data_IF_076354038358
#
_entry.id   IF_076354038358
#
_cell.length_a   1.000
_cell.length_b   1.000
_cell.length_c   1.000
_cell.angle_alpha   90.00
_cell.angle_beta   90.00
_cell.angle_gamma   90.00
#
_symmetry.space_group_name_H-M   'P 1'
#
loop_
_entity.id
_entity.type
_entity.pdbx_description
1 polymer ?
#
# COMPACT_ATOMS: atom_id res chain seq x y z
N UNK A 1 -12.38 31.20 -16.80
CA UNK A 1 -12.32 31.14 -15.27
C UNK A 1 -11.55 30.01 -14.77
N UNK A 2 -10.34 29.99 -14.31
CA UNK A 2 -9.45 29.02 -13.80
C UNK A 2 -10.25 28.15 -12.70
N UNK A 3 -10.95 27.36 -12.74
CA UNK A 3 -11.21 26.74 -11.91
C UNK A 3 -9.88 26.22 -10.55
N UNK A 4 -10.42 27.09 -9.34
CA UNK A 4 -9.18 26.63 -8.56
C UNK A 4 -9.56 25.13 -8.27
N UNK A 5 -7.70 24.54 -8.83
CA UNK A 5 -7.59 23.04 -7.91
C UNK A 5 -8.00 23.15 -6.43
N UNK A 6 -9.50 23.09 -5.80
CA UNK A 6 -9.42 22.83 -4.50
C UNK A 6 -9.10 21.15 -4.47
N UNK A 7 -8.28 20.71 -3.60
CA UNK A 7 -7.41 19.11 -3.21
C UNK A 7 -8.00 19.37 -1.67
N UNK A 8 -9.25 18.70 -1.41
CA UNK A 8 -9.43 18.25 -0.17
C UNK A 8 -8.56 17.45 0.12
N UNK A 9 -7.19 17.33 1.69
CA UNK A 9 -6.98 16.77 2.19
C UNK A 9 -7.39 15.76 3.00
N UNK A 10 -7.70 14.92 3.36
CA UNK A 10 -8.35 14.17 4.40
C UNK A 10 -7.23 13.83 5.41
N UNK A 11 -7.49 14.87 6.70
CA UNK A 11 -6.47 14.55 7.18
C UNK A 11 -6.91 12.84 8.31
N UNK A 12 -7.39 11.78 7.61
CA UNK A 12 -7.75 10.84 8.41
C UNK A 12 -6.51 9.89 8.65
N UNK A 13 -5.85 9.75 8.13
CA UNK A 13 -4.17 9.29 8.15
C UNK A 13 -3.29 9.90 8.90
N UNK A 14 -3.67 11.03 9.23
CA UNK A 14 -2.99 12.06 10.55
C UNK A 14 -3.21 11.31 11.57
N UNK A 15 -1.78 11.06 12.61
CA UNK A 15 -1.42 10.41 13.97
C UNK A 15 -1.40 11.45 14.76
N UNK A 16 -1.81 12.35 15.57
CA UNK A 16 -1.65 13.74 16.29
C UNK A 16 -0.55 13.12 17.35
N UNK A 17 0.74 14.13 17.67
CA UNK A 17 1.79 13.55 18.33
C UNK A 17 0.81 13.23 19.91
N UNK A 18 1.19 12.37 20.42
CA UNK A 18 0.62 11.98 21.79
C UNK A 18 -0.78 11.54 21.96
N UNK A 19 -1.45 10.84 20.48
CA UNK A 19 -2.93 10.58 20.73
C UNK A 19 -2.72 8.93 20.34
N UNK A 20 -1.13 8.58 19.82
CA UNK A 20 -1.30 7.01 20.50
C UNK A 20 -0.19 6.51 21.63
N UNK A 21 -0.66 5.93 22.48
CA UNK A 21 -0.11 4.98 23.62
C UNK A 21 0.75 4.30 23.24
N UNK A 22 2.27 4.32 23.41
CA UNK A 22 2.54 3.09 23.07
C UNK A 22 3.26 1.63 24.10
N UNK A 23 2.18 2.09 25.44
CA UNK A 23 2.53 1.10 25.77
C UNK A 23 1.71 0.16 25.88
N UNK A 24 -0.22 0.53 24.57
CA UNK A 24 -1.47 -0.48 24.62
C UNK A 24 -0.34 -2.13 23.35
N UNK A 25 -1.11 -2.67 23.36
CA UNK A 25 -0.69 -4.04 22.90
C UNK A 25 -1.89 -4.00 21.46
N UNK A 26 -1.48 -5.14 20.53
CA UNK A 26 -1.82 -4.98 19.22
C UNK A 26 -3.50 -5.77 19.35
N UNK A 27 -3.63 -6.56 20.32
CA UNK A 27 -5.03 -7.43 20.71
C UNK A 27 -6.06 -5.65 20.20
N UNK A 28 -6.64 -5.26 20.82
CA UNK A 28 -7.22 -4.18 20.35
C UNK A 28 -7.84 -3.84 19.15
N UNK A 29 -6.68 -3.31 18.32
CA UNK A 29 -6.94 -3.12 17.06
C UNK A 29 -7.70 -3.97 16.13
N UNK A 30 -7.80 -5.34 16.40
CA UNK A 30 -8.44 -6.77 15.65
C UNK A 30 -9.98 -6.40 16.32
N UNK A 31 -10.21 -6.38 17.57
CA UNK A 31 -10.83 -6.15 17.90
C UNK A 31 -12.03 -4.93 17.44
N UNK A 32 -11.29 -3.66 17.58
CA UNK A 32 -11.90 -1.90 16.47
C UNK A 32 -12.39 -2.46 15.24
N UNK A 33 -11.68 -3.50 14.65
CA UNK A 33 -11.23 -3.98 12.87
C UNK A 33 -13.31 -4.74 13.28
N UNK A 34 -13.06 -5.96 13.87
CA UNK A 34 -14.14 -6.55 13.64
C UNK A 34 -15.59 -5.89 14.18
N UNK A 35 -15.24 -5.29 15.38
CA UNK A 35 -17.15 -3.83 15.69
C UNK A 35 -17.39 -3.01 14.65
N UNK A 36 -16.23 -2.54 13.82
CA UNK A 36 -16.31 -1.65 12.91
C UNK A 36 -16.72 -2.21 11.67
N UNK A 37 -16.72 -3.84 11.14
CA UNK A 37 -16.77 -4.64 9.90
C UNK A 37 -18.28 -5.60 9.89
N UNK A 38 -18.37 -5.80 11.56
CA UNK A 38 -19.41 -6.53 11.45
C UNK A 38 -21.10 -6.11 11.13
N UNK A 39 -21.42 -5.24 11.61
CA UNK A 39 -22.96 -4.71 10.86
C UNK A 39 -22.60 -4.50 9.49
N UNK A 40 -21.55 -4.01 8.61
CA UNK A 40 -21.76 -4.71 6.65
C UNK A 40 -21.94 -5.73 6.54
N UNK A 41 -21.02 -6.89 7.51
CA UNK A 41 -20.32 -8.28 6.71
C UNK A 41 -21.86 -8.79 7.66
N UNK A 42 -22.56 -8.61 8.65
CA UNK A 42 -24.03 -9.44 9.18
C UNK A 42 -24.81 -8.87 7.97
N UNK A 43 -25.06 -7.49 7.19
CA UNK A 43 -26.07 -7.07 6.33
C UNK A 43 -25.74 -8.35 4.94
N UNK A 44 -24.54 -8.17 4.85
CA UNK A 44 -23.89 -9.02 3.59
C UNK A 44 -24.55 -10.28 3.91
N UNK A 45 -24.33 -10.41 4.78
CA UNK A 45 -24.66 -12.26 5.00
C UNK A 45 -25.86 -12.75 4.90
N UNK A 46 -27.01 -11.90 5.41
CA UNK A 46 -28.54 -11.82 5.29
C UNK A 46 -29.11 -11.46 4.04
N UNK A 47 -28.29 -11.09 3.31
CA UNK A 47 -28.72 -10.50 1.90
C UNK A 47 -27.92 -12.44 0.73
N UNK A 48 -26.96 -12.19 1.18
CA UNK A 48 -26.23 -13.02 0.53
C UNK A 48 -27.11 -14.62 0.72
N UNK A 49 -27.31 -15.03 2.00
CA UNK A 49 -27.12 -16.09 2.38
C UNK A 49 -28.82 -16.27 3.16
N UNK A 50 -29.82 -15.50 3.19
CA UNK A 50 -30.81 -15.16 4.11
C UNK A 50 -31.46 -16.08 4.55
N UNK A 51 -31.13 -17.63 4.65
CA UNK A 51 -31.82 -18.92 5.19
C UNK A 51 -30.53 -19.59 6.77
N UNK A 52 -29.11 -18.98 6.24
CA UNK A 52 -28.36 -19.62 7.51
C UNK A 52 -28.52 -18.27 8.55
N UNK A 53 -28.30 -18.52 9.43
CA UNK A 53 -27.80 -18.45 10.83
C UNK A 53 -26.00 -17.46 11.03
N UNK A 54 -26.01 -16.10 11.21
CA UNK A 54 -24.94 -15.59 11.81
C UNK A 54 -24.66 -16.33 13.25
N UNK A 55 -23.48 -17.26 13.62
CA UNK A 55 -23.26 -17.60 14.60
C UNK A 55 -21.53 -16.94 15.78
N UNK A 56 -21.58 -16.99 16.59
CA UNK A 56 -20.37 -16.54 17.11
C UNK A 56 -19.88 -18.36 17.32
N UNK A 57 -18.65 -18.38 16.75
CA UNK A 57 -17.14 -19.55 17.04
C UNK A 57 -17.81 -20.49 18.02
N UNK A 58 -18.48 -20.04 19.51
CA UNK A 58 -18.58 -20.57 20.44
C UNK A 58 -20.19 -21.51 20.39
N UNK A 59 -20.62 -21.25 19.19
CA UNK A 59 -22.02 -21.12 19.59
C UNK A 59 -21.96 -22.19 18.13
N UNK A 60 -20.77 -22.86 17.40
CA UNK A 60 -21.00 -23.76 16.24
C UNK A 60 -21.30 -25.03 16.65
N UNK A 61 -22.16 -25.30 15.59
CA UNK A 61 -23.16 -26.65 16.26
C UNK A 61 -22.54 -27.90 14.71
N UNK A 62 -22.00 -28.84 15.25
CA UNK A 62 -21.39 -30.08 14.04
C UNK A 62 -22.61 -29.76 13.35
N UNK A 63 -21.98 -30.44 11.72
CA UNK A 63 -22.98 -30.73 10.13
C UNK A 63 -24.52 -29.48 10.60
N UNK A 64 -24.03 -28.19 11.20
CA UNK A 64 -25.16 -27.46 10.81
C UNK A 64 -24.13 -26.33 10.42
N UNK A 65 -25.10 -25.81 8.73
CA UNK A 65 -24.95 -24.64 8.02
C UNK A 65 -24.79 -23.55 8.53
N UNK A 66 -23.89 -22.49 8.36
CA UNK A 66 -24.45 -21.85 9.00
C UNK A 66 -22.97 -20.30 8.57
N UNK A 67 -23.04 -19.24 8.82
CA UNK A 67 -22.03 -18.41 8.89
C UNK A 67 -21.73 -17.74 9.86
N UNK A 68 -20.40 -17.76 9.53
CA UNK A 68 -19.38 -16.82 10.38
C UNK A 68 -18.56 -15.86 10.20
N UNK A 69 -18.52 -14.71 11.38
CA UNK A 69 -18.10 -13.27 10.72
C UNK A 69 -16.68 -13.10 11.98
N UNK A 70 -15.91 -13.04 11.42
CA UNK A 70 -14.25 -13.14 12.00
C UNK A 70 -13.22 -12.42 11.24
N UNK A 71 -12.05 -12.81 11.73
CA UNK A 71 -10.67 -12.49 11.15
C UNK A 71 -9.64 -13.38 10.43
N UNK A 72 -9.38 -13.35 9.61
CA UNK A 72 -8.59 -14.17 8.47
C UNK A 72 -7.00 -14.36 9.38
N UNK A 73 -6.54 -15.46 10.32
CA UNK A 73 -5.42 -15.59 10.39
C UNK A 73 -4.26 -17.12 9.71
N UNK A 74 -3.37 -15.94 8.67
CA UNK A 74 -2.72 -17.27 8.14
C UNK A 74 -1.37 -17.62 8.79
N UNK A 75 -1.25 -18.53 9.69
CA UNK A 75 -0.32 -19.07 10.09
C UNK A 75 1.18 -19.79 8.66
N UNK A 76 2.05 -18.92 9.14
CA UNK A 76 2.89 -19.06 7.85
C UNK A 76 4.47 -19.26 8.47
N UNK A 77 4.93 -20.77 8.20
CA UNK A 77 6.28 -20.76 9.16
C UNK A 77 7.09 -20.38 8.29
N UNK A 78 7.19 -19.98 7.26
CA UNK A 78 8.54 -19.06 6.73
C UNK A 78 8.62 -17.43 6.93
N UNK A 79 7.20 -17.08 7.96
CA UNK A 79 7.10 -15.82 8.77
C UNK A 79 8.40 -15.63 9.81
N UNK A 80 9.00 -15.02 9.24
CA UNK A 80 9.94 -14.14 9.98
C UNK A 80 9.74 -14.19 11.45
N UNK A 81 10.75 -14.59 12.43
CA UNK A 81 10.28 -14.50 14.01
C UNK A 81 11.54 -13.58 14.43
N UNK A 82 11.47 -12.98 15.26
CA UNK A 82 12.33 -12.12 15.95
C UNK A 82 12.29 -12.57 17.24
N UNK A 83 11.56 -13.89 17.76
CA UNK A 83 12.16 -14.84 18.59
C UNK A 83 13.31 -15.47 18.31
N UNK A 84 13.04 -16.79 17.24
CA UNK A 84 14.15 -17.63 15.96
C UNK A 84 15.23 -16.63 15.95
N UNK A 85 15.34 -15.42 15.62
CA UNK A 85 16.87 -14.74 15.41
C UNK A 85 17.24 -14.12 16.73
N UNK A 86 16.30 -14.14 17.90
CA UNK A 86 17.19 -13.85 19.06
C UNK A 86 17.97 -15.79 19.25
N UNK A 87 16.77 -16.36 19.06
CA UNK A 87 17.85 -17.71 19.92
C UNK A 87 18.77 -18.12 19.11
N UNK A 88 18.28 -17.93 17.38
CA UNK A 88 19.98 -18.15 17.06
C UNK A 88 21.18 -17.11 17.45
N UNK A 89 21.13 -15.85 17.19
CA UNK A 89 21.92 -14.82 17.94
C UNK A 89 23.11 -15.13 19.37
N UNK A 90 22.08 -15.99 20.51
CA UNK A 90 22.74 -16.43 21.28
C UNK A 90 23.16 -17.37 21.33
N UNK A 91 22.95 -18.39 19.98
CA UNK A 91 23.65 -19.48 19.97
C UNK A 91 24.72 -19.87 18.92
N UNK A 92 24.89 -18.65 18.29
CA UNK A 92 26.10 -18.52 17.57
C UNK A 92 27.20 -17.43 17.39
N UNK A 93 27.00 -16.97 19.26
CA UNK A 93 28.02 -15.62 19.38
C UNK A 93 27.92 -14.78 18.72
N UNK A 94 26.87 -14.01 18.86
CA UNK A 94 26.96 -12.46 17.91
C UNK A 94 27.55 -11.96 16.67
N UNK A 95 27.54 -13.32 15.86
CA UNK A 95 27.66 -12.90 14.36
C UNK A 95 26.65 -13.68 13.69
N UNK A 96 25.67 -12.73 13.22
CA UNK A 96 24.64 -13.07 12.18
C UNK A 96 25.36 -13.13 10.77
N UNK A 97 25.20 -14.23 10.12
CA UNK A 97 24.95 -14.23 8.46
C UNK A 97 24.20 -13.21 8.50
N UNK A 98 24.82 -12.23 7.73
CA UNK A 98 23.86 -11.04 6.97
C UNK A 98 23.08 -11.98 5.72
N UNK A 99 21.72 -12.27 5.89
CA UNK A 99 21.08 -12.76 4.85
C UNK A 99 20.93 -11.17 3.61
N UNK A 100 22.08 -11.36 3.48
CA UNK A 100 22.24 -10.09 2.67
C UNK A 100 22.48 -10.05 1.34
N UNK A 101 23.24 -11.37 0.79
CA UNK A 101 23.53 -11.89 -0.45
C UNK A 101 22.03 -12.03 -1.48
N UNK A 102 21.36 -12.39 -0.91
CA UNK A 102 19.77 -12.30 -1.85
C UNK A 102 18.70 -11.73 -1.79
N UNK A 103 18.35 -10.29 -1.27
CA UNK A 103 17.70 -9.72 -1.08
C UNK A 103 17.24 -8.95 -2.31
N UNK A 104 18.06 -8.52 -3.40
CA UNK A 104 17.43 -7.91 -4.65
C UNK A 104 16.23 -8.67 -5.12
N UNK A 105 16.26 -10.09 -4.94
CA UNK A 105 15.08 -11.29 -5.24
C UNK A 105 14.34 -11.19 -3.91
N UNK A 106 13.75 -10.20 -3.23
CA UNK A 106 12.92 -10.88 -2.10
C UNK A 106 11.84 -9.90 -2.43
N UNK A 107 11.67 -8.38 -3.26
CA UNK A 107 10.53 -8.10 -3.52
C UNK A 107 9.55 -8.87 -4.47
N UNK A 108 10.06 -10.16 -4.76
CA UNK A 108 9.75 -10.86 -6.03
C UNK A 108 9.29 -12.42 -5.14
N UNK A 109 9.99 -12.59 -4.34
CA UNK A 109 9.65 -14.36 -3.44
C UNK A 109 8.49 -14.01 -2.76
N UNK A 110 7.19 -14.82 -3.18
CA UNK A 110 6.19 -15.10 -1.81
C UNK A 110 7.18 -15.79 -0.57
N UNK A 111 6.33 -16.00 0.78
CA UNK A 111 6.83 -16.34 1.55
C UNK A 111 5.58 -17.32 1.70
N UNK A 112 4.35 -16.93 1.71
CA UNK A 112 3.42 -18.05 1.23
C UNK A 112 3.86 -19.18 0.67
N UNK A 113 3.26 -20.42 1.53
CA UNK A 113 3.23 -21.72 1.12
C UNK A 113 2.15 -22.76 1.17
N UNK A 114 1.75 -23.53 0.78
CA UNK A 114 0.75 -24.87 0.33
C UNK A 114 1.08 -25.31 1.96
N UNK A 115 2.07 -25.50 2.81
CA UNK A 115 2.19 -25.89 3.54
C UNK A 115 1.23 -24.55 4.89
N UNK A 116 0.93 -23.59 4.51
CA UNK A 116 0.47 -22.54 5.49
C UNK A 116 -0.87 -22.85 6.12
N UNK A 117 -1.39 -22.66 7.06
CA UNK A 117 -2.91 -23.04 7.84
C UNK A 117 -3.29 -21.63 7.97
N UNK A 118 -4.83 -21.87 7.71
CA UNK A 118 -5.52 -20.79 7.46
C UNK A 118 -6.78 -20.66 8.75
N UNK A 119 -6.70 -20.51 9.61
CA UNK A 119 -7.89 -19.99 11.01
C UNK A 119 -8.53 -18.78 10.17
N UNK A 120 -9.90 -18.99 11.17
CA UNK A 120 -10.66 -17.89 11.46
C UNK A 120 -10.99 -17.55 13.16
N UNK A 121 -10.85 -16.64 13.65
CA UNK A 121 -10.84 -15.75 14.59
C UNK A 121 -11.78 -15.30 15.05
N UNK A 122 -12.88 -15.26 15.54
CA UNK A 122 -13.39 -14.45 16.19
C UNK A 122 -13.24 -13.68 17.36
N UNK A 123 -14.14 -13.25 18.33
CA UNK A 123 -14.04 -12.84 20.09
C UNK A 123 -13.51 -13.77 21.32
N UNK A 124 -14.04 -14.90 20.83
CA UNK A 124 -13.41 -15.53 21.30
C UNK A 124 -12.70 -17.48 21.49
N UNK A 125 -12.52 -17.25 20.01
CA UNK A 125 -12.23 -18.64 19.81
C UNK A 125 -11.29 -18.54 18.40
N UNK A 126 -10.93 -19.43 18.06
CA UNK A 126 -9.99 -19.68 16.48
C UNK A 126 -10.83 -21.22 16.12
N UNK A 127 -10.91 -21.40 14.97
CA UNK A 127 -10.80 -22.27 13.95
C UNK A 127 -10.52 -23.03 12.50
N UNK A 128 -9.82 -23.93 12.54
CA UNK A 128 -8.89 -24.21 10.71
C UNK A 128 -10.04 -24.00 10.09
N UNK A 129 -9.99 -23.28 9.03
CA UNK A 129 -10.22 -23.67 7.42
C UNK A 129 -10.36 -24.41 6.45
N UNK A 130 -10.70 -25.34 6.09
CA UNK A 130 -10.56 -26.37 5.06
C UNK A 130 -11.24 -25.90 3.52
N UNK A 131 -10.48 -24.77 3.06
CA UNK A 131 -10.65 -24.29 1.52
C UNK A 131 -10.68 -25.08 0.32
N UNK A 132 -11.77 -25.67 -0.45
CA UNK A 132 -11.58 -26.41 -1.38
C UNK A 132 -10.72 -25.72 -2.82
N UNK A 133 -11.11 -24.51 -2.65
CA UNK A 133 -10.32 -23.61 -3.67
C UNK A 133 -9.07 -23.27 -3.87
N UNK A 134 -8.27 -23.22 -4.57
CA UNK A 134 -6.73 -23.27 -4.26
C UNK A 134 -6.72 -21.35 -4.43
N UNK A 135 -7.46 -20.57 -5.62
CA UNK A 135 -7.63 -19.77 -5.90
C UNK A 135 -7.95 -18.63 -4.50
N UNK A 136 -8.91 -18.95 -4.17
CA UNK A 136 -9.55 -18.82 -2.76
C UNK A 136 -8.40 -18.29 -1.92
N UNK A 137 -8.11 -19.42 -1.14
CA UNK A 137 -7.02 -19.95 -0.02
C UNK A 137 -5.57 -19.13 -0.30
N UNK A 138 -5.81 -19.05 -1.55
CA UNK A 138 -4.25 -18.47 -2.52
C UNK A 138 -3.89 -16.93 -2.44
N UNK A 139 -5.52 -16.57 -2.16
CA UNK A 139 -5.53 -15.06 -2.40
C UNK A 139 -5.62 -14.23 -0.85
N UNK A 140 -6.18 -15.28 0.43
CA UNK A 140 -5.65 -14.88 1.75
C UNK A 140 -5.15 -14.56 2.35
N UNK A 141 -5.13 -13.59 3.11
CA UNK A 141 -3.79 -13.15 3.82
C UNK A 141 -4.29 -13.11 5.32
N UNK A 142 -3.54 -12.90 6.38
CA UNK A 142 -4.22 -12.24 8.14
C UNK A 142 -4.55 -10.44 8.09
N UNK A 143 -5.26 -10.55 8.73
CA UNK A 143 -5.97 -9.83 9.25
C UNK A 143 -7.31 -9.34 8.30
N UNK A 144 -7.54 -9.93 7.36
CA UNK A 144 -8.79 -9.60 6.43
C UNK A 144 -9.98 -10.13 7.25
N UNK A 145 -11.12 -9.02 7.34
CA UNK A 145 -12.14 -9.41 7.98
C UNK A 145 -12.95 -9.69 6.85
N UNK A 146 -13.87 -10.58 7.23
CA UNK A 146 -14.67 -11.63 6.70
C UNK A 146 -15.79 -12.26 7.00
N UNK A 147 -16.89 -12.56 5.98
CA UNK A 147 -18.08 -13.75 6.62
C UNK A 147 -18.11 -14.89 5.82
N UNK A 148 -17.70 -15.50 6.24
CA UNK A 148 -17.75 -17.21 5.83
C UNK A 148 -18.72 -17.98 6.01
N UNK A 149 -19.59 -18.69 4.86
CA UNK A 149 -20.49 -19.74 4.85
C UNK A 149 -19.49 -21.43 4.42
N UNK A 150 -20.01 -22.16 5.50
CA UNK A 150 -19.87 -23.32 5.55
C UNK A 150 -20.28 -24.30 6.51
N UNK A 151 -19.58 -25.80 7.05
CA UNK A 151 -20.05 -26.21 7.94
C UNK A 151 -18.91 -26.51 8.56
N UNK A 152 -19.45 -27.09 10.24
CA UNK A 152 -18.16 -27.30 11.08
C UNK A 152 -18.34 -29.28 10.94
N UNK A 153 -16.90 -29.39 10.72
CA UNK A 153 -16.66 -31.24 10.69
C UNK A 153 -17.39 -31.99 11.65
N UNK A 154 -18.23 -33.36 12.04
CA UNK A 154 -18.58 -34.05 12.89
C UNK A 154 -17.16 -34.99 13.07
N UNK A 155 -16.36 -35.07 12.67
CA UNK A 155 -15.16 -36.03 12.93
C UNK A 155 -14.06 -35.35 13.76
N UNK A 156 -14.42 -34.03 13.58
CA UNK A 156 -13.20 -33.21 14.19
C UNK A 156 -13.45 -31.92 14.36
N UNK A 157 -13.63 -31.80 15.90
CA UNK A 157 -14.49 -30.13 16.02
C UNK A 157 -13.42 -28.90 15.59
N UNK A 158 -12.25 -28.86 15.06
CA UNK A 158 -11.69 -27.78 14.74
C UNK A 158 -11.43 -27.65 13.38
N UNK A 159 -12.54 -27.79 12.48
CA UNK A 159 -12.33 -27.63 11.39
C UNK A 159 -13.26 -27.25 10.69
N UNK A 160 -13.73 -26.33 10.05
CA UNK A 160 -15.15 -25.79 8.94
C UNK A 160 -14.32 -25.40 7.61
N UNK A 161 -16.00 -26.32 6.99
CA UNK A 161 -15.90 -26.58 5.57
C UNK A 161 -16.09 -25.45 4.91
N UNK A 162 -15.08 -24.16 4.14
CA UNK A 162 -15.74 -23.58 3.89
C UNK A 162 -16.34 -23.97 2.31
N UNK A 163 -17.95 -23.25 2.38
CA UNK A 163 -18.45 -23.21 1.28
C UNK A 163 -18.51 -22.09 0.30
N UNK A 164 -18.63 -20.72 0.92
CA UNK A 164 -18.36 -19.76 0.43
C UNK A 164 -17.72 -18.41 1.06
N UNK A 165 -17.26 -17.57 0.59
CA UNK A 165 -16.30 -16.32 1.49
C UNK A 165 -16.94 -15.44 0.62
N UNK A 166 -17.82 -14.21 1.91
CA UNK A 166 -18.09 -12.26 1.36
C UNK A 166 -17.23 -11.49 2.11
N UNK A 167 -16.47 -10.54 1.28
CA UNK A 167 -15.57 -9.61 2.27
C UNK A 167 -16.21 -8.24 2.29
N UNK A 168 -15.60 -7.47 2.56
CA UNK A 168 -16.56 -5.97 3.11
C UNK A 168 -16.93 -5.34 1.71
N UNK A 169 -16.10 -5.71 0.69
CA UNK A 169 -17.24 -5.63 -0.63
C UNK A 169 -17.25 -4.23 -1.03
N UNK A 170 -16.56 -2.81 -0.44
CA UNK A 170 -16.57 -0.76 -0.84
C UNK A 170 -17.09 -0.63 -2.12
N UNK A 171 -17.68 0.38 -2.14
CA UNK A 171 -18.52 1.00 -3.17
C UNK A 171 -18.23 2.01 -3.70
N UNK A 172 -18.07 2.56 -4.84
CA UNK A 172 -17.61 4.11 -5.09
C UNK A 172 -19.02 5.01 -4.88
N UNK A 173 -18.69 5.90 -4.25
CA UNK A 173 -19.89 6.80 -4.55
C UNK A 173 -21.21 7.11 -5.57
N UNK A 174 -20.24 7.35 -6.57
CA UNK A 174 -20.68 7.30 -7.81
C UNK A 174 -20.05 6.58 -8.60
N UNK A 175 -20.67 6.61 -9.96
CA UNK A 175 -19.97 5.81 -10.75
C UNK A 175 -18.97 6.14 -11.40
N UNK A 176 -17.62 5.67 -11.82
CA UNK A 176 -17.37 6.35 -12.67
C UNK A 176 -16.33 6.54 -13.89
N UNK A 177 -17.27 7.72 -14.41
CA UNK A 177 -17.35 8.04 -15.56
C UNK A 177 -16.04 8.53 -15.98
N UNK A 178 -16.08 7.57 -17.64
CA UNK A 178 -14.94 7.81 -18.60
C UNK A 178 -15.29 9.05 -19.64
N UNK A 179 -14.24 9.75 -20.27
CA UNK A 179 -14.70 10.52 -21.04
C UNK A 179 -14.08 9.81 -22.40
N UNK A 180 -14.68 9.50 -23.39
CA UNK A 180 -14.60 8.33 -24.58
C UNK A 180 -14.08 9.33 -25.99
N UNK A 181 -12.50 9.40 -25.55
CA UNK A 181 -12.09 10.26 -27.13
C UNK A 181 -12.50 9.05 -28.22
N UNK A 182 -12.47 9.54 -29.39
CA UNK A 182 -13.06 9.45 -30.53
C UNK A 182 -11.95 9.24 -31.29
N UNK A 183 -11.10 9.73 -30.62
CA UNK A 183 -9.38 9.49 -31.49
C UNK A 183 -8.27 8.48 -31.86
N UNK A 184 -8.28 8.00 -32.94
CA UNK A 184 -6.77 6.78 -33.05
C UNK A 184 -5.40 7.58 -32.79
N UNK A 185 -5.20 8.87 -32.52
CA UNK A 185 -3.86 9.60 -32.26
C UNK A 185 -3.53 9.09 -31.09
N UNK A 186 -2.11 9.40 -31.12
CA UNK A 186 -1.29 9.15 -29.86
C UNK A 186 -1.55 10.65 -29.09
N UNK A 187 -2.04 10.61 -27.95
CA UNK A 187 -1.46 11.65 -27.05
C UNK A 187 -0.95 12.77 -27.51
N UNK A 188 -1.03 14.08 -27.36
CA UNK A 188 -0.10 14.79 -27.38
C UNK A 188 -0.16 15.65 -25.78
N UNK A 189 1.09 15.35 -25.06
CA UNK A 189 1.05 15.98 -24.01
C UNK A 189 0.44 17.32 -23.25
N UNK A 190 -0.37 17.75 -23.13
CA UNK A 190 -0.90 19.50 -23.58
C UNK A 190 -2.29 19.89 -23.89
N UNK A 191 -2.95 18.47 -24.18
CA UNK A 191 -4.25 18.61 -24.53
C UNK A 191 -4.81 17.96 -23.18
N UNK A 192 -5.83 18.18 -22.32
CA UNK A 192 -5.88 17.53 -21.31
C UNK A 192 -5.36 17.42 -19.85
N UNK A 193 -5.77 17.19 -18.67
CA UNK A 193 -4.98 17.37 -17.35
C UNK A 193 -4.20 15.81 -16.98
N UNK A 194 -2.98 15.71 -17.01
CA UNK A 194 -2.38 14.88 -16.61
C UNK A 194 -1.83 14.76 -15.31
N UNK A 195 -1.29 14.21 -14.34
CA UNK A 195 -0.28 13.40 -13.64
C UNK A 195 0.09 12.63 -13.87
N UNK A 196 1.93 12.77 -13.26
CA UNK A 196 2.65 11.71 -13.45
C UNK A 196 2.19 11.38 -11.70
N UNK A 197 2.74 9.56 -11.61
CA UNK A 197 3.25 8.99 -10.69
C UNK A 197 4.60 8.09 -11.07
N UNK A 198 5.23 8.36 -9.64
CA UNK A 198 6.94 8.47 -9.91
C UNK A 198 7.07 7.70 -8.00
N UNK A 199 7.88 6.31 -7.91
CA UNK A 199 8.45 5.97 -6.91
C UNK A 199 9.67 5.70 -6.83
N UNK A 200 10.28 5.26 -5.72
CA UNK A 200 11.96 4.90 -6.26
C UNK A 200 12.58 5.52 -6.44
N UNK A 201 12.63 7.18 -6.11
CA UNK A 201 13.90 8.12 -6.69
C UNK A 201 14.99 8.01 -6.34
N UNK A 202 15.28 7.07 -5.23
CA UNK A 202 16.10 6.71 -4.69
C UNK A 202 17.58 7.32 -5.15
N UNK A 203 17.93 8.51 -4.55
CA UNK A 203 18.54 9.84 -4.39
C UNK A 203 19.28 8.97 -3.00
N UNK A 204 20.72 8.88 -3.48
CA UNK A 204 21.90 8.52 -2.39
C UNK A 204 22.88 9.14 -2.24
N UNK A 205 23.54 8.99 -1.75
CA UNK A 205 24.72 10.11 -0.85
C UNK A 205 26.02 10.18 -1.62
N UNK A 206 26.44 8.68 -2.10
CA UNK A 206 27.38 8.58 -3.12
C UNK A 206 26.90 8.18 -4.49
N UNK A 207 27.49 8.59 -5.60
CA UNK A 207 27.46 8.04 -7.04
C UNK A 207 27.56 6.46 -6.68
N UNK A 208 28.39 6.21 -6.42
CA UNK A 208 29.00 4.82 -6.54
C UNK A 208 28.03 3.43 -6.23
N UNK A 209 27.20 3.90 -5.72
CA UNK A 209 26.06 2.95 -4.88
C UNK A 209 24.93 2.51 -5.47
N UNK A 210 24.49 2.91 -6.51
CA UNK A 210 23.31 3.23 -7.80
C UNK A 210 23.10 2.40 -9.19
N UNK A 211 22.60 2.04 -9.32
CA UNK A 211 22.08 1.76 -11.11
C UNK A 211 22.91 2.51 -12.18
N UNK A 212 23.86 1.48 -12.13
CA UNK A 212 23.97 2.90 -14.05
C UNK A 212 23.48 3.71 -14.75
N UNK A 213 23.59 5.20 -14.80
CA UNK A 213 22.85 5.69 -15.30
C UNK A 213 21.74 6.22 -14.53
N UNK A 214 21.30 6.20 -13.33
CA UNK A 214 20.56 6.77 -12.56
C UNK A 214 20.31 8.30 -11.81
N UNK A 215 21.58 8.69 -12.01
CA UNK A 215 21.79 10.37 -12.09
C UNK A 215 21.35 11.02 -13.48
N UNK A 216 21.62 10.48 -14.95
CA UNK A 216 21.11 10.85 -15.89
C UNK A 216 19.89 10.70 -16.34
N UNK A 217 19.27 9.65 -15.45
CA UNK A 217 17.66 9.42 -15.83
C UNK A 217 16.30 10.34 -14.78
N UNK A 218 17.46 10.92 -13.53
CA UNK A 218 17.05 12.41 -12.84
C UNK A 218 16.79 13.44 -13.33
N UNK A 219 18.04 13.29 -13.89
CA UNK A 219 18.04 14.45 -15.09
C UNK A 219 17.11 14.93 -15.89
N UNK A 220 16.96 13.74 -17.17
CA UNK A 220 16.26 13.73 -17.95
C UNK A 220 14.41 13.79 -17.44
N UNK A 221 14.44 13.09 -16.51
CA UNK A 221 13.03 13.39 -15.82
C UNK A 221 12.71 14.83 -15.10
N UNK A 222 13.59 15.67 -14.64
CA UNK A 222 13.64 16.74 -14.98
C UNK A 222 13.42 17.67 -15.83
N UNK A 223 14.23 17.42 -17.08
CA UNK A 223 13.96 18.22 -18.42
C UNK A 223 12.67 17.63 -18.45
N UNK A 224 12.30 16.63 -19.02
CA UNK A 224 11.13 16.16 -19.47
C UNK A 224 9.74 16.84 -18.67
N UNK A 225 9.77 17.15 -16.87
CA UNK A 225 8.77 17.91 -15.96
C UNK A 225 9.04 19.49 -16.44
N UNK A 226 10.04 19.91 -16.94
CA UNK A 226 10.11 21.27 -17.44
C UNK A 226 9.37 21.29 -19.26
N UNK A 227 9.59 20.70 -20.34
CA UNK A 227 8.87 20.74 -21.06
C UNK A 227 7.64 20.70 -21.36
N UNK A 228 7.00 19.55 -20.30
CA UNK A 228 5.69 18.60 -20.07
C UNK A 228 4.86 19.38 -19.31
N UNK A 229 3.88 19.74 -19.58
CA UNK A 229 2.60 20.43 -18.38
C UNK A 229 1.93 18.74 -17.68
N UNK A 230 2.56 18.66 -16.49
CA UNK A 230 1.58 18.20 -15.47
C UNK A 230 0.61 18.74 -14.98
N UNK A 231 -0.32 18.37 -14.16
CA UNK A 231 -1.05 19.54 -13.20
C UNK A 231 -0.51 19.11 -11.64
N UNK A 232 -0.27 17.26 -11.74
CA UNK A 232 0.57 17.14 -10.54
C UNK A 232 1.57 15.78 -10.90
N UNK A 233 2.44 16.05 -9.73
CA UNK A 233 3.69 14.37 -9.64
C UNK A 233 3.40 13.96 -8.37
N UNK A 234 3.07 12.73 -8.26
CA UNK A 234 3.14 12.08 -7.19
C UNK A 234 4.56 11.46 -6.71
N UNK A 235 5.26 11.96 -5.86
CA UNK A 235 6.22 10.67 -5.86
C UNK A 235 5.89 9.89 -4.18
N UNK A 236 5.65 8.12 -4.80
CA UNK A 236 5.28 7.37 -4.19
C UNK A 236 6.25 6.64 -3.33
N UNK A 237 6.99 7.24 -2.67
CA UNK A 237 7.82 6.74 -0.96
C UNK A 237 9.17 6.39 -1.97
N UNK A 238 10.57 5.78 -0.79
CA UNK A 238 12.17 5.70 -1.10
C UNK A 238 12.51 6.82 -2.43
N UNK A 239 12.16 7.90 -1.82
CA UNK A 239 12.80 8.77 -1.81
C UNK A 239 13.82 9.12 -2.46
N UNK A 240 14.78 8.10 -0.70
CA UNK A 240 15.64 8.27 -0.73
C UNK A 240 16.29 6.93 -0.73
N UNK A 241 17.76 6.37 -0.90
CA UNK A 241 18.68 4.80 -0.33
C UNK A 241 19.46 5.31 -0.03
N UNK A 242 20.02 4.26 0.81
CA UNK A 242 21.50 3.75 1.24
C UNK A 242 22.22 3.54 1.11
N UNK A 243 23.17 4.42 0.58
CA UNK A 243 24.59 3.46 0.30
C UNK A 243 25.19 2.21 0.30
N UNK A 244 24.81 1.97 1.87
CA UNK A 244 25.13 0.49 2.06
C UNK A 244 23.83 -0.60 1.35
N UNK A 245 24.08 -1.75 1.09
CA UNK A 245 23.10 -2.87 1.05
C UNK A 245 22.50 -3.15 2.39
N UNK A 246 21.38 -2.89 2.31
CA UNK A 246 20.30 -3.77 3.84
C UNK A 246 20.57 -2.44 4.46
N UNK A 247 21.12 -1.08 4.41
CA UNK A 247 21.10 -0.05 4.95
C UNK A 247 19.78 0.47 5.17
N UNK A 248 19.12 0.81 4.70
CA UNK A 248 17.70 1.20 5.50
C UNK A 248 16.28 0.12 5.65
N UNK A 249 16.53 -0.94 4.73
CA UNK A 249 15.81 -1.76 5.21
C UNK A 249 16.32 -3.34 6.35
N UNK A 250 15.55 -3.34 6.72
CA UNK A 250 15.44 -4.40 8.09
C UNK A 250 15.90 -3.47 9.35
N UNK A 251 14.24 -3.23 10.08
CA UNK A 251 14.04 -3.54 11.82
C UNK A 251 13.76 -5.07 11.70
N UNK A 252 14.93 -5.87 11.80
CA UNK A 252 15.34 -6.96 12.14
C UNK A 252 16.47 -6.84 13.28
N UNK A 253 16.46 -7.60 14.60
CA UNK A 253 17.41 -7.44 15.48
C UNK A 253 18.99 -7.19 14.86
N UNK A 254 18.93 -6.00 14.71
CA UNK A 254 20.71 -5.37 14.46
C UNK A 254 20.92 -4.23 15.63
N UNK A 255 22.02 -4.96 16.37
CA UNK A 255 22.53 -4.52 17.80
C UNK A 255 23.85 -3.78 17.00
N UNK A 256 23.56 -3.15 16.03
CA UNK A 256 24.54 -2.28 15.66
C UNK A 256 23.67 -0.50 16.62
N UNK A 257 23.53 -0.35 17.03
CA UNK A 257 23.58 0.63 18.29
C UNK A 257 23.98 2.18 16.99
N UNK A 258 23.02 2.69 16.18
CA UNK A 258 23.22 4.01 15.12
C UNK A 258 23.77 4.59 16.40
N UNK A 259 24.02 5.00 17.28
CA UNK A 259 24.79 5.82 17.69
C UNK A 259 26.21 5.73 17.90
N UNK A 260 26.40 4.56 17.21
CA UNK A 260 28.02 4.65 17.12
C UNK A 260 28.97 4.77 15.55
N UNK A 261 27.88 5.51 14.96
CA UNK A 261 28.38 5.92 13.77
C UNK A 261 28.95 7.80 13.70
N UNK A 262 29.76 8.44 14.62
CA UNK A 262 30.10 9.62 14.76
C UNK A 262 30.82 10.52 13.70
N UNK A 263 31.02 10.23 12.56
CA UNK A 263 32.08 11.29 12.27
C UNK A 263 31.68 11.06 10.61
N UNK A 264 30.64 10.35 9.68
CA UNK A 264 30.27 11.09 8.67
C UNK A 264 28.88 12.02 8.86
N UNK A 265 28.53 12.58 7.64
CA UNK A 265 27.74 13.18 7.60
C UNK A 265 26.66 11.84 7.00
N UNK A 266 25.42 11.97 7.82
CA UNK A 266 24.49 10.71 7.55
C UNK A 266 24.43 10.45 5.98
N UNK A 267 24.16 9.50 5.77
CA UNK A 267 24.14 9.06 4.33
C UNK A 267 22.69 9.77 3.83
N UNK A 268 21.64 9.54 4.62
CA UNK A 268 20.32 10.43 4.69
C UNK A 268 20.56 11.34 4.58
N UNK A 269 21.05 12.36 5.18
CA UNK A 269 21.25 14.00 5.19
C UNK A 269 21.73 14.30 3.91
N UNK A 270 22.80 13.75 2.95
CA UNK A 270 23.23 13.52 1.48
C UNK A 270 22.61 13.38 0.58
N UNK A 271 21.94 12.57 0.67
CA UNK A 271 20.72 12.01 -0.11
C UNK A 271 19.25 12.94 0.15
N UNK A 272 18.62 13.46 1.16
CA UNK A 272 17.73 14.45 1.36
C UNK A 272 18.35 15.67 0.62
N UNK A 273 19.57 16.31 0.72
CA UNK A 273 20.30 17.47 0.52
C UNK A 273 20.06 17.39 -1.02
N UNK A 274 20.20 16.50 -1.92
CA UNK A 274 20.23 15.72 -3.00
C UNK A 274 18.71 15.98 -3.72
N UNK A 275 17.89 15.33 -3.38
CA UNK A 275 16.32 15.08 -3.37
C UNK A 275 15.75 16.79 -3.20
N UNK A 276 16.15 17.74 -2.27
CA UNK A 276 15.45 18.97 -2.25
C UNK A 276 16.37 20.13 -2.98
N UNK A 277 17.90 19.58 -3.51
CA UNK A 277 18.13 20.84 -4.73
C UNK A 277 17.38 19.75 -6.02
N UNK A 278 17.17 18.84 -6.02
CA UNK A 278 16.10 18.59 -7.30
C UNK A 278 15.11 18.92 -7.84
N UNK A 279 14.24 18.89 -6.33
CA UNK A 279 12.96 19.17 -6.11
C UNK A 279 12.78 21.09 -6.47
N UNK A 280 14.25 21.64 -6.07
CA UNK A 280 14.04 22.97 -5.95
C UNK A 280 14.12 23.58 -7.68
N UNK A 281 14.74 22.48 -8.40
CA UNK A 281 14.70 22.81 -9.92
C UNK A 281 14.31 22.69 -10.76
N UNK A 282 12.99 21.85 -9.82
CA UNK A 282 11.90 21.60 -11.15
C UNK A 282 10.86 22.98 -11.12
N UNK A 283 9.58 22.71 -12.02
CA UNK A 283 8.96 23.88 -12.18
C UNK A 283 7.85 23.69 -11.59
N UNK A 284 7.93 24.03 -10.16
CA UNK A 284 7.19 24.23 -9.18
C UNK A 284 6.28 25.29 -9.26
N UNK A 285 5.13 25.41 -9.07
CA UNK A 285 4.10 26.60 -9.06
C UNK A 285 3.41 26.98 -10.56
N UNK A 286 2.67 27.61 -10.65
CA UNK A 286 1.76 28.00 -11.67
C UNK A 286 0.90 26.73 -12.33
N UNK A 287 0.18 25.90 -11.14
CA UNK A 287 -0.52 24.81 -11.70
C UNK A 287 -0.26 23.36 -11.90
N UNK A 288 1.53 23.74 -11.66
CA UNK A 288 2.16 22.01 -11.48
C UNK A 288 2.66 22.07 -9.72
N UNK A 289 2.36 20.81 -9.37
CA UNK A 289 2.77 20.49 -7.91
C UNK A 289 2.93 19.27 -7.79
N UNK A 290 4.20 19.04 -6.52
CA UNK A 290 4.82 17.70 -6.25
C UNK A 290 4.15 17.25 -5.50
N UNK A 291 3.82 16.01 -4.78
CA UNK A 291 2.76 15.61 -3.49
C UNK A 291 3.74 14.19 -3.60
N UNK A 292 5.00 14.46 -2.23
CA UNK A 292 5.27 13.42 -1.35
C UNK A 292 4.75 12.55 -0.69
N UNK A 293 4.77 11.28 -0.70
CA UNK A 293 4.65 10.60 0.40
C UNK A 293 5.73 9.85 0.72
N UNK A 294 6.12 9.43 2.10
CA UNK A 294 6.82 9.05 2.48
C UNK A 294 7.01 6.91 2.61
N UNK A 295 8.37 6.71 2.26
CA UNK A 295 8.48 5.19 2.14
C UNK A 295 8.85 4.62 3.43
N UNK A 296 9.97 3.37 3.10
CA UNK A 296 10.34 2.58 4.45
C UNK A 296 11.96 3.02 4.28
N UNK A 297 12.48 3.83 3.12
CA UNK A 297 13.89 4.37 2.98
C UNK A 297 13.80 6.16 3.64
N UNK A 298 12.79 6.49 3.89
CA UNK A 298 12.23 7.79 3.90
C UNK A 298 13.21 8.36 5.63
N UNK A 299 13.14 9.57 5.28
CA UNK A 299 13.62 9.92 6.52
C UNK A 299 12.51 10.17 7.72
N UNK A 300 11.42 9.67 8.15
CA UNK A 300 10.19 8.92 8.85
C UNK A 300 10.36 7.73 9.55
N UNK A 301 8.83 8.20 10.04
CA UNK A 301 8.60 6.75 10.96
C UNK A 301 8.18 5.55 10.11
N UNK A 302 8.56 4.68 10.10
CA UNK A 302 8.32 3.20 9.41
C UNK A 302 6.43 2.69 9.66
N UNK A 303 6.16 3.18 11.06
CA UNK A 303 4.85 2.80 11.66
C UNK A 303 3.61 3.23 10.42
N UNK A 304 3.29 2.42 10.11
CA UNK A 304 1.77 2.67 9.10
C UNK A 304 0.55 3.40 10.42
N UNK A 305 -0.20 4.49 9.73
CA UNK A 305 0.03 5.25 8.60
C UNK A 305 1.18 6.05 8.90
N UNK A 306 2.08 6.33 7.62
CA UNK A 306 3.58 7.05 7.90
C UNK A 306 3.25 8.70 7.98
N UNK A 307 3.91 9.02 8.52
CA UNK A 307 3.61 10.94 8.57
C UNK A 307 4.38 11.61 7.53
N UNK A 308 3.32 12.71 7.19
CA UNK A 308 4.19 13.44 6.41
C UNK A 308 5.78 13.73 6.57
N UNK A 309 6.50 13.77 5.50
CA UNK A 309 8.31 14.76 5.89
C UNK A 309 8.06 15.88 6.44
N UNK A 310 8.88 16.38 7.62
CA UNK A 310 8.96 17.83 7.92
C UNK A 310 9.55 18.59 7.20
N UNK A 311 9.06 19.75 6.85
CA UNK A 311 9.49 21.11 6.24
C UNK A 311 10.78 21.16 6.05
N UNK A 312 11.06 20.92 7.65
CA UNK A 312 12.96 21.62 7.65
C UNK A 312 14.03 20.49 6.54
N UNK A 313 13.62 19.04 6.17
CA UNK A 313 14.23 18.55 5.50
C UNK A 313 14.09 19.37 3.75
N UNK A 314 13.49 19.90 3.75
CA UNK A 314 13.16 20.95 2.09
C UNK A 314 13.66 22.44 2.35
N UNK A 315 14.82 23.25 2.83
CA UNK A 315 15.13 23.90 2.76
C UNK A 315 15.30 24.87 1.52
N UNK A 316 15.79 24.71 0.97
CA UNK A 316 16.04 25.08 -0.79
C UNK A 316 14.41 25.10 -1.48
N UNK A 317 13.71 24.15 -1.84
CA UNK A 317 12.63 23.98 -2.24
C UNK A 317 11.52 24.87 -1.74
N UNK A 318 11.60 24.97 -0.27
CA UNK A 318 10.54 25.73 0.54
C UNK A 318 11.14 27.09 0.08
N UNK A 319 11.91 27.71 0.59
CA UNK A 319 12.39 28.84 0.39
C UNK A 319 12.28 29.37 -0.98
N UNK A 320 12.49 28.40 -2.28
CA UNK A 320 11.67 28.92 -3.21
C UNK A 320 10.30 29.16 -3.67
N UNK A 321 9.15 27.94 -3.59
CA UNK A 321 8.36 27.57 -3.92
C UNK A 321 7.00 28.18 -2.49
N UNK A 322 7.08 28.28 -1.52
CA UNK A 322 6.98 27.34 -0.54
C UNK A 322 5.95 26.22 0.01
N UNK A 323 5.03 26.69 0.77
CA UNK A 323 5.10 24.74 1.11
C UNK A 323 3.29 24.85 0.71
N UNK A 324 2.43 23.30 0.50
CA UNK A 324 1.12 23.59 -0.14
C UNK A 324 0.84 23.03 -1.52
N UNK A 325 -0.52 23.48 -1.35
CA UNK A 325 -1.04 23.02 -2.75
C UNK A 325 -0.32 23.60 -3.83
N UNK A 326 0.20 24.86 -4.28
CA UNK A 326 0.71 25.41 -5.73
C UNK A 326 2.53 25.44 -5.42
N UNK A 327 2.47 24.47 -4.79
CA UNK A 327 4.59 23.77 -5.02
C UNK A 327 4.22 22.51 -4.30
N UNK A 328 4.90 22.27 -3.21
CA UNK A 328 5.24 20.86 -2.72
C UNK A 328 3.95 20.55 -1.81
N UNK A 329 3.65 19.73 -1.71
CA UNK A 329 3.32 18.95 -0.90
C UNK A 329 3.70 17.71 -0.23
N UNK A 330 3.81 17.57 1.03
CA UNK A 330 4.17 16.63 2.08
C UNK A 330 2.87 15.80 2.18
N UNK A 331 2.88 14.56 1.88
CA UNK A 331 1.24 14.07 2.49
C UNK A 331 1.88 12.83 3.40
N UNK A 332 0.84 11.87 3.98
CA UNK A 332 1.14 10.46 4.63
C UNK A 332 1.40 9.61 3.95
N UNK A 333 1.83 8.47 4.30
CA UNK A 333 1.02 6.86 3.52
C UNK A 333 0.83 6.11 4.45
N UNK A 334 -0.60 5.71 3.75
CA UNK A 334 -1.53 6.31 2.53
C UNK A 334 -1.74 7.62 2.29
N UNK A 335 -2.31 8.08 1.40
CA UNK A 335 -2.81 9.23 0.71
C UNK A 335 -4.27 9.41 0.23
N UNK A 336 -4.95 9.59 0.38
CA UNK A 336 -6.57 9.97 -0.06
C UNK A 336 -5.98 11.53 -0.76
N UNK A 337 -6.63 11.91 -2.06
CA UNK A 337 -6.37 13.40 -2.63
C UNK A 337 -7.32 13.29 -3.81
N UNK A 338 -8.30 14.69 -3.93
CA UNK A 338 -8.85 14.91 -4.95
C UNK A 338 -8.14 15.69 -5.88
N UNK A 339 -7.77 15.15 -7.47
CA UNK A 339 -7.58 16.28 -8.32
C UNK A 339 -8.41 15.90 -9.87
N UNK A 340 -8.64 17.35 -9.94
CA UNK A 340 -9.88 17.60 -10.80
C UNK A 340 -10.95 16.45 -11.19
N UNK A 341 -11.28 16.32 -9.78
CA UNK A 341 -13.03 15.97 -9.77
C UNK A 341 -12.28 14.26 -9.88
N UNK A 342 -11.05 13.69 -9.68
CA UNK A 342 -10.95 12.64 -9.30
C UNK A 342 -10.13 12.46 -8.05
N UNK A 343 -11.04 11.06 -7.48
CA UNK A 343 -10.12 10.96 -6.23
C UNK A 343 -9.31 9.85 -6.45
N UNK A 344 -7.67 10.08 -5.87
CA UNK A 344 -6.92 9.07 -6.07
C UNK A 344 -6.26 9.00 -4.50
N UNK A 345 -6.48 7.17 -4.74
CA UNK A 345 -5.75 6.76 -3.73
C UNK A 345 -3.96 6.25 -3.76
N UNK A 346 -3.02 7.00 -2.86
CA UNK A 346 -1.95 6.59 -3.16
C UNK A 346 -0.84 5.88 -2.15
N UNK A 347 -0.28 4.83 -2.61
CA UNK A 347 0.28 4.37 -1.29
C UNK A 347 1.94 3.93 -1.81
N UNK A 348 2.64 4.32 -1.18
CA UNK A 348 4.04 4.06 -1.18
C UNK A 348 4.65 2.50 -1.46
N UNK A 349 3.70 1.42 -1.59
CA UNK A 349 3.46 0.07 -2.41
C UNK A 349 3.71 -0.74 -0.80
N UNK A 350 4.34 -0.38 0.09
CA UNK A 350 4.77 -1.44 0.95
C UNK A 350 3.33 -2.38 1.90
N UNK A 351 2.46 -2.21 1.81
CA UNK A 351 0.75 -2.81 1.81
C UNK A 351 0.64 -3.88 0.74
N UNK A 352 0.67 -3.60 -0.44
CA UNK A 352 0.71 -4.52 -1.71
C UNK A 352 1.80 -5.19 -1.51
N UNK A 353 2.97 -4.96 -1.65
CA UNK A 353 3.99 -5.94 -1.37
C UNK A 353 3.92 -6.72 -0.27
N UNK A 354 3.30 -6.52 0.67
CA UNK A 354 3.13 -7.43 2.13
C UNK A 354 2.24 -8.35 1.70
N UNK A 355 1.17 -7.71 1.20
CA UNK A 355 -0.24 -8.93 0.70
C UNK A 355 0.69 -9.70 -0.30
N UNK A 356 1.21 -9.67 -1.42
CA UNK A 356 1.92 -10.04 -2.23
C UNK A 356 2.72 -11.16 -1.54
N UNK A 357 3.76 -11.03 -0.51
CA UNK A 357 4.60 -12.07 0.39
C UNK A 357 3.81 -13.09 0.78
N UNK A 358 2.01 -12.80 1.65
CA UNK A 358 1.95 -13.74 2.08
C UNK A 358 0.69 -14.26 1.52
N UNK A 359 0.67 -14.60 0.26
CA UNK A 359 -0.33 -14.53 -0.77
C UNK A 359 0.32 -15.74 -1.99
N UNK A 360 -0.72 -16.55 -2.39
CA UNK A 360 0.14 -18.04 -3.00
C UNK A 360 -0.22 -17.54 -4.54
N UNK A 361 -1.37 -16.81 -5.23
CA UNK A 361 -1.63 -16.99 -6.33
C UNK A 361 -1.97 -15.51 -6.79
N UNK A 362 -2.33 -14.82 -7.93
CA UNK A 362 -2.33 -13.38 -8.50
C UNK A 362 -1.01 -12.59 -8.62
N UNK A 363 -0.95 -11.63 -9.70
CA UNK A 363 -0.28 -10.75 -9.89
C UNK A 363 -0.31 -9.20 -8.57
N UNK A 364 0.84 -8.35 -8.40
CA UNK A 364 0.60 -7.05 -7.89
C UNK A 364 -0.98 -6.41 -8.01
N UNK A 365 -1.22 -6.44 -9.43
CA UNK A 365 -2.82 -5.99 -9.52
C UNK A 365 -3.93 -6.93 -8.53
N UNK A 366 -3.40 -7.97 -9.02
CA UNK A 366 -4.74 -8.95 -8.24
C UNK A 366 -4.20 -8.86 -6.51
N UNK A 367 -3.20 -8.11 -5.98
CA UNK A 367 -2.90 -7.63 -4.86
C UNK A 367 -3.82 -6.95 -4.28
N UNK A 368 -3.88 -5.59 -5.01
CA UNK A 368 -4.26 -4.41 -5.42
C UNK A 368 -5.88 -4.44 -5.46
N UNK A 369 -6.17 -5.08 -5.92
CA UNK A 369 -7.74 -5.67 -6.48
C UNK A 369 -8.64 -6.02 -5.41
N UNK A 370 -7.77 -7.06 -4.49
CA UNK A 370 -8.19 -7.67 -3.20
C UNK A 370 -8.00 -6.65 -1.73
N UNK A 371 -7.27 -5.75 -2.06
CA UNK A 371 -7.15 -4.86 -1.11
C UNK A 371 -8.20 -4.06 -0.78
N UNK A 372 -9.21 -3.52 -2.29
CA UNK A 372 -10.05 -2.88 -2.13
C UNK A 372 -11.22 -3.99 -1.62
N UNK A 373 -11.12 -5.03 -2.32
CA UNK A 373 -12.82 -5.84 -2.00
C UNK A 373 -12.38 -6.54 -0.44
N UNK A 374 -11.43 -6.39 0.36
CA UNK A 374 -11.65 -6.64 1.54
C UNK A 374 -11.90 -5.20 2.64
N UNK A 375 -11.63 -3.72 1.86
CA UNK A 375 -11.86 -2.85 2.40
C UNK A 375 -10.95 -2.10 3.37
N UNK A 376 -9.37 -2.65 3.49
CA UNK A 376 -8.75 -2.65 4.21
C UNK A 376 -7.22 -2.07 3.66
N UNK A 377 -6.82 -1.04 4.09
CA UNK A 377 -5.33 -0.36 3.09
C UNK A 377 -4.37 -1.54 3.74
N UNK A 378 -4.16 -1.96 4.47
CA UNK A 378 -3.05 -2.45 4.85
C UNK A 378 -3.70 -3.56 5.98
N UNK A 379 -4.12 -4.79 5.68
CA UNK A 379 -4.73 -5.95 6.32
C UNK A 379 -3.82 -6.53 7.67
N UNK A 380 -2.47 -6.78 6.75
CA UNK A 380 -1.81 -7.84 7.51
C UNK A 380 -0.54 -6.69 8.64
N UNK A 381 -1.04 -5.37 9.13
CA UNK A 381 -1.13 -4.34 9.84
C UNK A 381 -1.57 -5.33 10.99
N UNK A 382 -1.15 -5.05 12.15
CA UNK A 382 0.27 -5.08 12.72
C UNK A 382 1.64 -6.22 12.79
N UNK A 383 0.91 -7.26 12.11
CA UNK A 383 1.40 -9.02 12.06
C UNK A 383 2.29 -9.20 11.24
N UNK A 384 2.45 -8.40 10.10
CA UNK A 384 3.66 -8.26 9.04
C UNK A 384 4.67 -6.95 8.72
N UNK A 385 3.81 -5.79 8.90
CA UNK A 385 4.07 -4.60 8.23
C UNK A 385 3.52 -3.83 9.87
N UNK A 386 4.93 -3.28 10.45
CA UNK A 386 4.71 -2.35 11.57
C UNK A 386 3.63 -0.61 11.30
N UNK A 387 2.43 -0.59 12.35
CA UNK A 387 1.53 0.29 12.47
C UNK A 387 1.41 0.85 14.22
N UNK A 388 0.76 1.78 14.36
CA UNK A 388 0.79 2.47 15.62
C UNK A 388 -0.35 1.18 15.90
N UNK A 389 -0.35 1.44 17.28
CA UNK A 389 -0.78 0.49 18.37
C UNK A 389 -2.59 0.95 18.49
N UNK A 390 -3.17 1.08 17.55
CA UNK A 390 -4.62 1.76 17.75
C UNK A 390 -5.47 1.56 18.17
N UNK A 391 -6.27 1.49 19.40
CA UNK A 391 -7.18 0.72 20.28
C UNK A 391 -8.86 1.05 19.83
N UNK A 392 -9.29 2.24 19.52
CA UNK A 392 -10.40 2.75 19.61
C UNK A 392 -11.14 2.18 18.17
N UNK A 393 -10.32 2.49 16.67
CA UNK A 393 -10.23 2.53 15.59
C UNK A 393 -9.31 2.22 14.76
N UNK A 394 -9.60 1.28 13.28
CA UNK A 394 -8.46 0.78 12.42
C UNK A 394 -8.37 2.40 11.61
N UNK A 395 -7.33 3.10 11.47
CA UNK A 395 -7.50 4.31 10.74
C UNK A 395 -7.27 3.79 9.33
N UNK A 396 -6.67 2.53 8.69
CA UNK A 396 -6.32 2.15 7.27
C UNK A 396 -8.07 1.20 6.90
N UNK A 397 -8.89 1.11 8.17
CA UNK A 397 -9.97 0.26 7.33
C UNK A 397 -10.98 1.18 6.46
N UNK A 398 -11.53 0.78 5.41
CA UNK A 398 -12.61 1.45 4.90
C UNK A 398 -13.46 2.01 5.74
N UNK A 399 -14.29 3.39 5.33
CA UNK A 399 -15.65 4.13 6.15
C UNK A 399 -16.28 3.88 5.17
N UNK A 400 -17.41 2.86 5.41
CA UNK A 400 -18.72 2.81 4.32
C UNK A 400 -19.96 2.83 4.97
N UNK A 401 -21.05 2.77 4.45
CA UNK A 401 -21.86 3.00 4.91
C UNK A 401 -22.33 1.47 4.85
N UNK A 402 -22.95 0.90 6.18
CA UNK A 402 -23.28 -0.41 6.57
C UNK A 402 -24.20 -1.09 5.21
N UNK A 403 -25.81 -0.17 5.11
CA UNK A 403 -26.48 -1.07 4.36
C UNK A 403 -26.29 -0.75 2.80
N UNK A 404 -25.44 0.12 2.19
CA UNK A 404 -25.40 0.38 0.96
C UNK A 404 -23.77 -0.15 0.26
N UNK A 405 -22.99 -0.72 1.43
CA UNK A 405 -21.51 -1.13 1.56
C UNK A 405 -20.43 0.58 0.10
N UNK A 406 -21.17 1.42 0.04
CA UNK A 406 -20.56 2.92 -0.59
C UNK A 406 -19.79 3.37 0.61
N UNK A 407 -18.79 4.02 -0.32
CA UNK A 407 -17.52 4.19 1.05
C UNK A 407 -16.85 5.64 -0.24
N UNK A 408 -16.70 6.88 1.09
CA UNK A 408 -15.84 8.14 0.54
C UNK A 408 -14.61 7.69 0.32
N UNK A 409 -14.00 6.42 0.64
CA UNK A 409 -12.67 6.33 0.42
C UNK A 409 -11.96 5.15 -0.85
N UNK A 410 -13.44 4.86 -1.06
CA UNK A 410 -13.19 4.00 -2.45
C UNK A 410 -12.37 5.15 -3.54
N UNK A 411 -11.99 4.82 -4.63
CA UNK A 411 -10.76 5.66 -5.27
C UNK A 411 -11.27 5.71 -6.57
N UNK A 412 -11.33 6.96 -7.33
CA UNK A 412 -11.42 6.58 -8.86
C UNK A 412 -10.20 5.83 -9.25
N UNK A 413 -9.26 6.26 -8.48
CA UNK A 413 -7.44 5.42 -8.60
C UNK A 413 -7.30 5.62 -7.75
N UNK A 414 -6.27 3.95 -7.94
CA UNK A 414 -5.63 3.32 -6.61
C UNK A 414 -4.20 3.66 -7.50
N UNK A 415 -2.99 3.74 -7.04
CA UNK A 415 -1.45 3.88 -7.27
C UNK A 415 -0.96 3.45 -6.16
N UNK A 416 -0.36 2.55 -6.53
CA UNK A 416 0.53 1.77 -5.63
C UNK A 416 1.91 1.51 -5.92
N UNK A 417 3.50 2.56 -5.37
CA UNK A 417 4.38 2.90 -6.00
C UNK A 417 5.40 1.75 -4.99
N UNK A 418 6.86 1.93 -5.83
CA UNK A 418 7.61 0.60 -5.36
C UNK A 418 7.21 -0.99 -5.59
N UNK A 419 6.44 -1.04 -7.03
CA UNK A 419 6.07 -2.23 -7.59
C UNK A 419 7.34 -2.71 -8.88
N UNK A 420 7.03 -4.20 -9.09
CA UNK A 420 8.25 -4.38 -9.86
C UNK A 420 8.10 -3.86 -11.62
N UNK A 421 6.93 -3.44 -11.99
CA UNK A 421 6.57 -3.41 -12.49
C UNK A 421 5.57 -2.53 -13.34
N UNK A 422 5.82 -1.32 -14.20
CA UNK A 422 4.40 -0.51 -14.52
C UNK A 422 3.42 -1.59 -15.07
N UNK A 423 2.22 -1.34 -14.29
CA UNK A 423 1.23 -2.05 -15.22
C UNK A 423 -0.58 -1.38 -14.97
N UNK A 424 -0.64 -1.37 -15.26
CA UNK A 424 -2.78 -1.01 -15.13
C UNK A 424 -3.74 -1.60 -15.55
N UNK A 425 -5.05 -1.88 -14.65
CA UNK A 425 -6.28 -2.72 -14.36
C UNK A 425 -7.31 -1.54 -14.00
N UNK A 426 -8.61 -1.75 -15.20
CA UNK A 426 -9.53 -1.62 -13.90
C UNK A 426 -10.38 -2.67 -13.22
N UNK A 427 -10.50 -2.25 -12.05
CA UNK A 427 -10.83 -3.79 -10.64
C UNK A 427 -12.72 -3.62 -11.02
N UNK A 428 -12.45 -4.97 -10.17
CA UNK A 428 -13.69 -5.47 -10.63
C UNK A 428 -14.81 -4.84 -9.85
N UNK A 429 -15.88 -5.01 -10.09
CA UNK A 429 -17.02 -4.94 -8.44
C UNK A 429 -17.87 -6.12 -8.56
N UNK A 430 -18.05 -6.43 -7.30
CA UNK A 430 -18.84 -7.77 -7.02
C UNK A 430 -20.59 -6.91 -7.36
N UNK A 431 -20.61 -6.78 -9.05
CA UNK A 431 -22.17 -6.79 -9.05
C UNK A 431 -22.63 -7.54 -10.27
N UNK A 432 -23.91 -8.05 -10.48
CA UNK A 432 -24.30 -8.73 -11.56
C UNK A 432 -23.93 -8.56 -12.75
N UNK A 433 -23.66 -7.58 -13.14
CA UNK A 433 -22.55 -7.03 -14.48
C UNK A 433 -21.00 -7.49 -14.50
N UNK A 434 -21.04 -8.19 -15.60
CA UNK A 434 -19.58 -8.67 -16.10
C UNK A 434 -18.17 -7.64 -15.97
N UNK A 435 -18.85 -6.21 -15.86
CA UNK A 435 -17.96 -4.75 -16.55
C UNK A 435 -17.22 -4.74 -15.48
N UNK A 436 -15.93 -4.72 -15.85
CA UNK A 436 -14.69 -3.81 -15.07
C UNK A 436 -14.90 -2.14 -14.81
N UNK A 437 -15.84 -1.89 -13.45
CA UNK A 437 -16.61 -1.05 -13.50
C UNK A 437 -15.70 0.21 -12.34
N UNK A 438 -14.86 -0.58 -11.47
CA UNK A 438 -14.21 -0.31 -10.33
C UNK A 438 -12.83 0.47 -10.26
N UNK A 439 -12.18 0.72 -9.74
CA UNK A 439 -11.20 2.07 -9.60
C UNK A 439 -9.94 1.57 -10.57
N UNK A 440 -9.22 2.70 -11.16
CA UNK A 440 -7.78 2.32 -11.96
C UNK A 440 -6.86 2.14 -10.69
N UNK A 441 -6.18 0.49 -11.11
CA UNK A 441 -5.42 0.08 -10.52
C UNK A 441 -4.23 0.61 -11.41
N UNK A 442 -3.23 1.23 -10.51
CA UNK A 442 -1.55 1.62 -11.45
C UNK A 442 -0.71 1.30 -10.25
N UNK A 443 0.31 0.54 -10.91
CA UNK A 443 1.52 -0.75 -10.24
C UNK A 443 2.48 0.47 -10.79
N UNK A 444 3.38 1.47 -10.10
CA UNK A 444 4.48 2.06 -10.40
C UNK A 444 5.76 1.78 -9.57
N UNK A 445 6.48 1.20 -10.85
CA UNK A 445 7.82 1.25 -10.54
C UNK A 445 8.70 1.61 -10.19
N UNK A 446 9.25 0.73 -9.74
CA UNK A 446 11.10 1.75 -9.18
C UNK A 446 12.02 2.25 -9.91
N UNK A 447 11.61 3.79 -9.72
CA UNK A 447 12.19 4.78 -10.78
C UNK A 447 14.16 4.61 -10.99
N UNK A 448 14.64 4.15 -9.84
CA UNK A 448 16.30 3.78 -9.65
C UNK A 448 16.30 2.83 -10.11
N UNK A 449 15.54 1.98 -10.35
CA UNK A 449 15.96 0.77 -11.74
C UNK A 449 15.22 0.48 -12.85
N UNK A 450 14.05 0.95 -12.95
CA UNK A 450 13.46 1.15 -14.05
C UNK A 450 13.31 2.06 -15.28
N UNK A 451 14.21 3.18 -14.45
CA UNK A 451 14.03 5.06 -15.07
C UNK A 451 12.53 4.72 -15.98
N UNK A 452 11.50 4.48 -14.92
CA UNK A 452 9.82 4.68 -15.89
C UNK A 452 9.10 5.32 -14.69
N UNK A 453 8.35 6.28 -15.11
CA UNK A 453 7.46 6.77 -15.00
C UNK A 453 5.99 6.25 -15.41
N UNK A 454 4.87 6.66 -14.63
CA UNK A 454 3.70 6.45 -14.87
C UNK A 454 3.03 7.87 -15.38
N UNK A 455 2.27 7.99 -16.33
CA UNK A 455 1.25 9.42 -16.45
C UNK A 455 -0.18 8.76 -16.56
N UNK A 456 -1.27 9.47 -16.08
CA UNK A 456 -2.63 9.54 -16.29
C UNK A 456 -2.96 10.62 -17.00
N UNK A 457 -4.12 10.20 -17.58
CA UNK A 457 -4.89 11.58 -17.89
C UNK A 457 -6.13 11.47 -17.73
N UNK A 458 -6.74 12.44 -16.84
CA UNK A 458 -7.70 12.25 -15.97
C UNK A 458 -8.95 11.92 -16.63
N UNK A 459 -9.56 12.56 -17.70
CA UNK A 459 -10.45 12.28 -17.68
C UNK A 459 -11.24 11.13 -18.91
N UNK A 460 -9.99 10.44 -19.48
CA UNK A 460 -10.50 9.07 -19.88
C UNK A 460 -9.46 7.82 -18.84
N UNK A 461 -8.81 7.79 -17.97
CA UNK A 461 -7.82 7.34 -17.13
C UNK A 461 -7.15 6.26 -17.88
N UNK A 462 -6.60 6.84 -18.79
CA UNK A 462 -5.87 6.25 -19.80
C UNK A 462 -4.24 6.66 -19.06
N UNK A 463 -3.70 5.48 -19.19
CA UNK A 463 -1.92 5.65 -18.93
C UNK A 463 -1.02 5.44 -19.51
N UNK A 464 0.13 5.83 -19.25
CA UNK A 464 1.24 6.23 -20.56
C UNK A 464 2.15 5.76 -20.13
N UNK A 465 3.12 4.47 -19.35
CA UNK A 465 4.57 4.83 -18.91
C UNK A 465 5.97 5.14 -19.88
N UNK A 466 6.51 5.98 -19.67
CA UNK A 466 7.14 7.16 -19.94
C UNK A 466 8.88 6.27 -19.06
N UNK A 467 10.19 5.63 -20.12
CA UNK A 467 11.19 5.23 -20.14
C UNK A 467 11.81 6.01 -20.52
N UNK A 468 13.11 6.65 -19.56
CA UNK A 468 14.16 6.99 -19.75
C UNK A 468 15.14 5.83 -20.41
N UNK A 469 15.35 5.76 -21.54
CA UNK A 469 16.24 4.98 -22.15
C UNK A 469 17.91 5.71 -22.30
N UNK A 470 18.55 4.77 -21.50
CA UNK A 470 19.84 5.39 -21.69
C UNK A 470 20.70 4.69 -22.63
N UNK A 471 20.29 3.72 -23.38
CA UNK A 471 20.68 2.68 -24.24
C UNK A 471 21.76 3.21 -25.36
N UNK A 472 21.52 4.16 -25.92
CA UNK A 472 21.67 5.23 -26.45
C UNK A 472 23.22 5.90 -26.27
N UNK A 473 23.79 5.41 -24.94
CA UNK A 473 24.92 6.38 -24.32
C UNK A 473 26.03 5.28 -24.06
N UNK A 474 25.93 3.94 -24.26
CA UNK A 474 27.00 2.89 -24.25
C UNK A 474 27.07 3.03 -25.96
#
# INVERSE_FOLDING_TARGET
MAVAVSSVHTERFHVPVGSCLFQSQFAAIYLARLKSSRPRLSKLASNRWPKLTVRSLADVEPNEECVIIGTIFRSCPQKPSIIKQLAQLEQIGGRLLSESQNNHQRLSSRLASLEDEIFLEDEVQRINLDISSQDLSGRLTTGVMTCIRGIASSSSSETFTVKEVAFLEPRPLKAISLMNYSTASPPKLGTGHWVGFVSGLGFAASADGGCHGHQLALSLLGDFLRENKLCRLFALGDCIRSSVPGGLETLGVIQQARFLTRKTDADSVLAMSALDTWLSELPLGNGFTVQLLPGVSDCVSQLLPQQPFHSLLFPKTISRFGKGEDALISASNPCITEVFSRLILSTSGQNVSDVYKYTLSGDVLDCMESILHWGHLAPTCPDTLFSYPQTQSDSLLFQMNPDTGSSVDYPDVFAAGNQPEAGFRRASLNTDSSDKEGALLISVPRFDVSFTIVLLELESLRCLPVKFDLSQLE
#
